data_IF_537474042800
#
_entry.id   IF_537474042800
#
_cell.length_a   1.000
_cell.length_b   1.000
_cell.length_c   1.000
_cell.angle_alpha   90.00
_cell.angle_beta   90.00
_cell.angle_gamma   90.00
#
_symmetry.space_group_name_H-M   'P 1'
#
loop_
_entity.id
_entity.type
_entity.pdbx_description
1 polymer ?
#
# COMPACT_ATOMS: atom_id res chain seq x y z
N UNK A 1 -9.08 3.32 -0.18
CA UNK A 1 -8.61 4.31 0.65
C UNK A 1 -9.42 4.37 1.88
N UNK A 2 -9.43 4.23 3.06
CA UNK A 2 -10.60 4.09 4.24
C UNK A 2 -10.36 5.31 4.29
N UNK A 3 -11.91 6.29 3.75
CA UNK A 3 -11.96 7.70 4.22
C UNK A 3 -12.54 8.06 5.90
N UNK A 4 -12.58 6.92 6.70
CA UNK A 4 -12.80 7.17 8.20
C UNK A 4 -11.46 7.47 8.74
N UNK A 5 -10.18 7.59 8.44
CA UNK A 5 -8.87 8.03 8.70
C UNK A 5 -8.79 9.47 8.47
N UNK A 6 -9.43 10.04 7.50
CA UNK A 6 -9.17 11.03 6.52
C UNK A 6 -9.47 12.25 7.43
N UNK A 7 -9.00 12.96 8.35
CA UNK A 7 -9.45 14.05 9.33
C UNK A 7 -9.76 15.37 8.31
N UNK A 8 -9.26 15.29 6.81
CA UNK A 8 -9.65 16.63 5.58
C UNK A 8 -10.48 15.98 5.04
N UNK A 9 -11.36 15.19 5.14
CA UNK A 9 -12.38 14.68 4.45
C UNK A 9 -13.19 15.47 4.08
N UNK A 10 -13.58 16.50 4.98
CA UNK A 10 -14.62 17.76 5.18
C UNK A 10 -13.41 19.03 4.94
N UNK A 11 -14.05 20.31 4.50
CA UNK A 11 -12.78 21.40 4.21
C UNK A 11 -12.76 21.70 5.78
N UNK A 12 -11.49 22.40 5.93
CA UNK A 12 -11.30 22.97 7.10
C UNK A 12 -11.98 24.41 7.81
N UNK A 13 -12.65 24.06 8.85
CA UNK A 13 -13.25 25.58 9.17
C UNK A 13 -12.07 26.36 9.63
N UNK A 14 -11.81 27.91 8.67
CA UNK A 14 -10.74 28.51 9.37
C UNK A 14 -11.02 29.29 9.69
N UNK A 15 -12.31 29.76 10.71
CA UNK A 15 -12.53 30.65 11.44
C UNK A 15 -12.44 30.19 12.75
N UNK A 16 -12.69 28.59 12.97
CA UNK A 16 -12.48 27.91 13.93
C UNK A 16 -10.92 27.88 14.00
N UNK A 17 -9.94 27.64 13.29
CA UNK A 17 -8.46 27.71 12.97
C UNK A 17 -7.54 29.27 13.77
N UNK A 18 -8.68 30.27 12.99
CA UNK A 18 -8.49 31.43 13.52
C UNK A 18 -7.54 31.97 14.60
N UNK A 19 -9.23 31.02 15.69
CA UNK A 19 -9.45 31.69 16.54
C UNK A 19 -8.10 31.19 17.54
N UNK A 20 -7.14 29.88 17.30
CA UNK A 20 -6.67 29.30 17.98
C UNK A 20 -5.14 29.81 17.58
N UNK A 21 -4.59 30.15 16.58
CA UNK A 21 -3.36 30.71 15.48
C UNK A 21 -3.51 31.87 15.33
N UNK A 22 -3.15 33.07 16.49
CA UNK A 22 -2.80 34.27 16.09
C UNK A 22 -1.82 34.70 14.58
N UNK A 23 -1.32 34.16 14.29
CA UNK A 23 -0.84 34.46 13.15
C UNK A 23 -1.35 34.15 11.72
N UNK A 24 -1.86 33.02 11.84
CA UNK A 24 -2.87 32.64 10.68
C UNK A 24 -3.71 33.84 10.40
N UNK A 25 -4.53 34.11 12.02
CA UNK A 25 -5.68 35.00 11.96
C UNK A 25 -5.13 36.60 11.31
N UNK A 26 -3.75 36.54 10.88
CA UNK A 26 -3.42 37.99 10.60
C UNK A 26 -3.88 38.04 8.97
N UNK A 27 -4.03 36.86 8.39
CA UNK A 27 -3.94 35.93 6.60
C UNK A 27 -5.83 35.83 6.38
N UNK A 28 -6.68 35.94 7.53
CA UNK A 28 -7.90 35.34 7.44
C UNK A 28 -8.78 36.85 6.75
N UNK A 29 -9.29 36.33 5.45
CA UNK A 29 -10.31 37.79 5.23
C UNK A 29 -11.63 37.81 6.21
N UNK A 30 -12.31 39.08 5.86
CA UNK A 30 -13.72 39.53 6.70
C UNK A 30 -14.36 38.60 6.52
N UNK A 31 -14.74 37.50 5.36
CA UNK A 31 -15.82 36.50 4.80
C UNK A 31 -15.19 34.98 5.52
N UNK A 32 -14.13 34.90 6.37
CA UNK A 32 -13.59 33.71 6.69
C UNK A 32 -13.08 32.83 5.93
N UNK A 33 -12.72 33.49 4.51
CA UNK A 33 -12.01 33.11 3.21
C UNK A 33 -10.68 33.36 3.35
N UNK A 34 -9.11 32.40 2.92
CA UNK A 34 -8.33 32.41 2.79
C UNK A 34 -8.01 33.02 1.62
N UNK A 35 -6.72 33.97 1.27
CA UNK A 35 -5.82 34.17 0.25
C UNK A 35 -4.77 32.74 -0.23
N UNK A 36 -5.42 32.00 -0.96
CA UNK A 36 -4.76 30.75 -1.51
C UNK A 36 -2.99 31.65 -2.25
N UNK A 37 -3.51 32.94 -2.79
CA UNK A 37 -2.54 33.13 -3.87
C UNK A 37 -1.21 33.93 -2.94
N UNK A 38 -1.47 34.39 -1.48
CA UNK A 38 -0.78 34.94 -0.37
C UNK A 38 -0.08 33.76 -0.20
N UNK A 39 1.76 34.10 -0.68
CA UNK A 39 2.69 32.28 0.07
C UNK A 39 2.58 32.31 1.72
N UNK A 40 2.39 33.59 2.09
CA UNK A 40 2.58 33.67 3.88
C UNK A 40 1.53 33.02 4.18
N UNK A 41 -0.11 33.57 3.91
CA UNK A 41 -1.47 32.86 3.87
C UNK A 41 -1.20 30.93 3.73
N UNK A 42 -0.35 30.42 3.16
CA UNK A 42 -0.57 29.81 2.89
C UNK A 42 0.52 28.64 3.75
N UNK A 43 1.69 29.69 3.75
CA UNK A 43 2.72 28.92 4.68
C UNK A 43 1.84 29.31 6.57
N UNK A 44 1.72 29.80 6.95
CA UNK A 44 0.59 29.86 8.32
C UNK A 44 -0.53 28.88 8.07
N UNK A 45 -1.15 28.88 7.26
CA UNK A 45 -2.41 27.58 7.01
C UNK A 45 -1.60 26.28 7.12
N UNK A 46 -0.79 26.34 6.92
CA UNK A 46 0.06 24.82 6.35
C UNK A 46 1.19 24.74 8.01
N UNK A 47 1.47 25.43 8.59
CA UNK A 47 1.91 25.72 10.09
C UNK A 47 0.94 25.67 11.32
N UNK A 48 -0.44 26.14 10.95
CA UNK A 48 -1.50 25.52 12.15
C UNK A 48 -2.05 24.71 11.66
N UNK A 49 -2.23 23.85 10.75
CA UNK A 49 -2.90 22.77 10.35
C UNK A 49 -1.95 21.34 11.22
N UNK A 50 -0.69 21.92 10.86
CA UNK A 50 0.37 20.88 11.01
C UNK A 50 0.39 20.47 12.67
N UNK A 51 0.35 21.53 13.04
CA UNK A 51 0.20 22.08 14.86
C UNK A 51 -1.07 21.46 15.36
N UNK A 52 -2.02 21.73 15.22
CA UNK A 52 -3.02 21.26 15.62
C UNK A 52 -3.65 19.86 15.60
N UNK A 53 -3.30 19.55 14.53
CA UNK A 53 -3.70 18.24 13.42
C UNK A 53 -2.59 17.09 14.78
N UNK A 54 -1.18 17.49 14.10
CA UNK A 54 -0.52 16.70 14.56
C UNK A 54 0.84 16.96 15.27
N UNK A 55 0.84 17.88 16.09
CA UNK A 55 1.58 18.59 17.16
C UNK A 55 2.91 19.15 16.73
N UNK A 56 2.91 19.32 15.01
CA UNK A 56 4.40 19.60 14.29
C UNK A 56 4.42 21.02 14.08
N UNK A 57 5.99 21.39 14.55
CA UNK A 57 6.45 22.74 13.94
C UNK A 57 7.06 22.47 12.65
N UNK A 58 6.60 23.99 12.13
CA UNK A 58 7.11 23.49 10.56
C UNK A 58 7.90 25.33 10.69
N UNK A 59 8.99 25.18 10.07
CA UNK A 59 9.77 26.50 9.42
C UNK A 59 10.64 26.35 7.81
N UNK A 60 9.93 27.08 7.42
CA UNK A 60 10.41 27.09 6.00
C UNK A 60 11.01 28.26 5.79
N UNK A 61 11.28 27.99 4.32
CA UNK A 61 11.93 29.66 4.07
C UNK A 61 11.24 29.98 2.51
N UNK A 62 11.21 31.25 2.38
CA UNK A 62 10.47 32.18 1.62
C UNK A 62 10.24 31.58 0.03
N UNK A 63 11.07 30.61 -0.28
CA UNK A 63 11.75 30.58 -1.89
C UNK A 63 11.71 28.85 -2.19
N UNK A 64 11.09 28.17 -1.30
CA UNK A 64 10.98 26.65 -1.25
C UNK A 64 9.31 26.50 -1.04
N UNK A 65 8.56 25.27 -1.86
CA UNK A 65 7.48 24.89 -1.93
C UNK A 65 6.56 24.28 -0.42
N UNK A 66 6.13 25.38 -0.38
CA UNK A 66 4.98 25.37 1.10
C UNK A 66 4.22 23.89 0.76
N UNK A 67 3.95 22.86 1.31
CA UNK A 67 3.10 21.58 0.86
C UNK A 67 1.73 21.75 1.75
N UNK A 68 0.84 21.26 1.06
CA UNK A 68 -0.61 21.35 1.13
C UNK A 68 -0.85 20.07 1.89
N UNK A 69 -1.04 20.55 3.58
CA UNK A 69 -1.13 19.00 4.26
C UNK A 69 -2.02 17.93 3.85
N UNK A 70 -3.46 18.17 3.38
CA UNK A 70 -4.41 17.31 3.26
C UNK A 70 -3.76 16.69 2.21
N UNK A 71 -3.27 16.68 1.26
CA UNK A 71 -2.68 16.16 -0.03
C UNK A 71 -1.59 15.23 0.86
N UNK A 72 -0.76 15.19 1.45
CA UNK A 72 0.92 14.69 1.93
C UNK A 72 -0.08 13.82 2.82
N UNK A 73 -1.18 14.10 3.55
CA UNK A 73 -1.53 13.05 4.62
C UNK A 73 -1.87 12.11 3.44
N UNK A 74 -2.68 12.17 2.44
CA UNK A 74 -3.60 11.37 1.90
C UNK A 74 -2.70 10.07 1.07
N UNK A 75 -1.39 10.54 0.76
CA UNK A 75 -0.38 9.46 0.57
C UNK A 75 0.07 8.90 1.54
N UNK A 76 0.25 9.43 2.60
CA UNK A 76 0.58 8.63 4.13
C UNK A 76 -0.90 7.55 4.37
N UNK A 77 -1.46 8.15 4.24
CA UNK A 77 -2.88 6.90 4.47
C UNK A 77 -2.78 5.85 3.42
N UNK A 78 -2.89 6.41 2.11
CA UNK A 78 -2.31 5.25 1.38
C UNK A 78 -1.47 3.99 1.64
N UNK A 79 0.15 5.13 1.90
CA UNK A 79 0.90 3.72 2.56
C UNK A 79 0.74 2.91 3.38
N UNK A 80 0.23 3.91 4.46
CA UNK A 80 -0.72 2.95 5.67
C UNK A 80 -1.81 1.60 5.29
N UNK A 81 -2.28 1.76 4.19
CA UNK A 81 -3.78 1.02 3.11
C UNK A 81 -2.84 -0.47 3.00
N UNK A 82 -1.92 0.28 2.08
CA UNK A 82 -0.49 -1.19 0.88
C UNK A 82 -0.16 -1.38 2.16
N UNK A 83 0.74 -1.04 3.41
CA UNK A 83 1.74 -1.79 4.41
C UNK A 83 0.31 -2.73 4.80
N UNK A 84 -0.65 -2.33 5.36
CA UNK A 84 -1.52 -3.32 6.51
C UNK A 84 -2.24 -4.25 5.52
N UNK A 85 -2.17 -3.94 4.30
CA UNK A 85 -2.79 -5.39 3.20
C UNK A 85 -1.81 -5.87 3.21
N UNK A 86 -0.11 -6.10 3.22
CA UNK A 86 1.04 -6.61 2.58
C UNK A 86 1.66 -7.07 3.63
N UNK A 87 1.55 -7.36 5.07
CA UNK A 87 1.82 -7.65 5.81
C UNK A 87 2.67 -9.43 5.81
N UNK A 88 3.55 -9.61 6.35
CA UNK A 88 4.13 -11.15 6.35
C UNK A 88 3.02 -11.96 7.32
N UNK A 89 2.31 -11.33 8.30
CA UNK A 89 1.89 -11.79 8.74
C UNK A 89 0.01 -12.05 8.02
N UNK A 90 0.07 -11.73 7.09
CA UNK A 90 -1.28 -11.83 6.28
C UNK A 90 -2.28 -11.20 6.95
N UNK A 91 -2.30 -10.21 7.80
CA UNK A 91 -3.29 -9.51 8.65
C UNK A 91 -4.05 -8.25 7.40
N UNK A 92 -4.93 -7.59 8.19
CA UNK A 92 -5.61 -6.99 6.74
C UNK A 92 -5.92 -5.94 7.76
N UNK A 93 -4.90 -5.25 8.54
CA UNK A 93 -4.96 -3.88 9.75
C UNK A 93 -3.41 -3.85 10.08
N UNK A 94 -3.38 -2.74 11.23
CA UNK A 94 -2.30 -1.93 11.44
C UNK A 94 -1.39 -2.90 12.35
N UNK A 95 -0.67 -3.51 11.98
CA UNK A 95 0.39 -4.19 13.39
C UNK A 95 1.46 -2.96 14.09
N UNK A 96 0.64 -2.93 15.32
CA UNK A 96 1.71 -2.07 16.03
C UNK A 96 3.09 -2.15 16.57
N UNK A 97 3.23 -3.67 16.31
CA UNK A 97 4.69 -3.98 16.68
C UNK A 97 5.72 -4.02 15.19
N UNK A 98 5.17 -3.96 14.28
CA UNK A 98 5.44 -3.96 13.02
C UNK A 98 6.74 -2.53 12.93
N UNK A 99 8.07 -3.08 12.64
CA UNK A 99 9.43 -2.06 12.47
C UNK A 99 9.12 -1.80 11.08
N UNK A 100 8.62 -0.28 10.82
CA UNK A 100 8.59 -0.21 9.12
C UNK A 100 10.07 1.21 8.74
N UNK A 101 10.59 0.60 7.55
CA UNK A 101 11.53 1.86 7.30
C UNK A 101 10.72 1.93 5.97
N UNK A 102 10.68 3.40 6.03
CA UNK A 102 10.75 4.12 4.22
C UNK A 102 11.94 4.72 3.72
N UNK A 103 11.91 5.18 2.81
CA UNK A 103 12.66 6.31 2.09
C UNK A 103 12.04 7.14 1.24
N UNK A 104 11.81 8.66 1.63
CA UNK A 104 11.31 9.78 0.95
C UNK A 104 12.51 9.95 -0.06
N UNK A 105 12.27 10.58 -1.60
CA UNK A 105 12.83 10.97 -2.54
C UNK A 105 12.57 12.26 -2.48
N UNK A 106 14.24 12.69 -2.30
CA UNK A 106 13.23 14.85 -2.43
C UNK A 106 12.36 15.88 -1.32
N UNK A 107 12.53 15.08 -0.57
CA UNK A 107 11.99 15.34 1.19
C UNK A 107 11.78 16.95 1.26
N UNK A 108 12.20 17.67 0.33
CA UNK A 108 12.15 19.33 0.18
C UNK A 108 12.98 19.81 1.99
N UNK A 109 12.47 21.17 2.02
CA UNK A 109 13.19 21.84 3.17
C UNK A 109 11.91 21.58 4.46
N UNK A 110 10.86 21.13 4.18
CA UNK A 110 9.67 20.94 4.96
C UNK A 110 9.59 19.21 5.66
N UNK A 111 10.89 18.51 5.20
CA UNK A 111 10.76 16.47 5.80
C UNK A 111 8.99 16.67 5.58
N UNK A 112 8.51 16.69 4.81
CA UNK A 112 6.78 16.95 5.36
C UNK A 112 6.24 15.27 5.53
N UNK A 113 6.45 14.07 4.79
CA UNK A 113 6.39 12.72 4.75
C UNK A 113 7.16 12.54 6.06
N UNK A 114 8.34 12.14 6.19
CA UNK A 114 8.96 11.66 7.28
C UNK A 114 8.50 11.69 8.81
N UNK A 115 7.88 13.45 8.69
CA UNK A 115 6.95 13.64 10.29
C UNK A 115 5.77 13.26 10.04
N UNK A 116 4.74 13.42 9.35
CA UNK A 116 3.35 12.77 9.34
C UNK A 116 3.60 10.98 9.68
N UNK A 117 4.33 10.44 8.81
CA UNK A 117 4.75 9.07 8.98
C UNK A 117 4.88 8.57 10.31
N UNK A 118 6.07 9.45 10.76
CA UNK A 118 6.47 8.93 11.91
C UNK A 118 5.68 9.56 13.35
N UNK A 119 4.60 10.52 12.75
CA UNK A 119 3.87 10.88 14.36
C UNK A 119 2.40 9.68 14.09
N UNK A 120 2.27 9.25 12.70
CA UNK A 120 1.02 8.40 12.70
C UNK A 120 1.41 7.17 13.23
N UNK A 121 2.65 6.63 13.14
CA UNK A 121 2.85 5.21 12.98
C UNK A 121 4.44 5.32 14.17
N UNK A 122 3.85 5.34 15.26
CA UNK A 122 5.39 4.74 16.51
C UNK A 122 6.43 4.15 15.82
N UNK A 123 6.34 3.47 15.04
CA UNK A 123 7.13 2.23 14.83
C UNK A 123 7.66 2.52 13.46
N UNK A 124 7.21 3.69 12.38
CA UNK A 124 7.86 3.91 11.32
C UNK A 124 8.99 5.05 11.59
N UNK A 125 9.81 4.67 10.75
CA UNK A 125 11.66 5.29 10.79
C UNK A 125 11.79 5.47 9.35
N UNK A 126 12.51 6.47 9.08
CA UNK A 126 12.81 7.29 7.46
C UNK A 126 14.09 7.51 6.89
N UNK A 127 14.42 7.35 5.94
CA UNK A 127 15.86 7.95 5.27
C UNK A 127 14.37 8.77 4.33
N UNK A 128 15.49 10.12 4.63
CA UNK A 128 14.88 11.19 3.50
C UNK A 128 16.43 11.69 2.69
N UNK A 129 15.64 12.04 1.52
CA UNK A 129 17.07 12.30 0.66
C UNK A 129 16.70 13.26 -0.19
N UNK A 130 17.67 14.70 -0.24
CA UNK A 130 17.89 15.68 -1.57
C UNK A 130 18.65 16.06 -2.15
N UNK A 131 18.71 16.80 -2.76
CA UNK A 131 19.99 17.10 -3.57
C UNK A 131 20.39 18.21 -2.87
N UNK A 132 19.41 19.98 -2.65
CA UNK A 132 19.58 20.96 -2.38
C UNK A 132 20.33 21.05 -0.84
N UNK A 133 21.13 21.93 -0.94
CA UNK A 133 21.62 21.93 0.45
C UNK A 133 20.61 22.87 1.47
N UNK A 134 20.59 23.53 0.96
CA UNK A 134 19.14 24.97 1.91
C UNK A 134 18.00 23.84 2.18
N UNK A 135 17.25 22.78 1.62
CA UNK A 135 16.41 21.99 1.55
C UNK A 135 17.04 20.92 2.80
N UNK A 136 18.06 19.88 2.50
CA UNK A 136 18.62 19.59 3.52
C UNK A 136 18.72 20.28 5.05
N UNK A 137 19.10 21.31 4.93
CA UNK A 137 19.76 22.64 6.28
C UNK A 137 17.90 22.67 6.70
N UNK A 138 17.03 22.63 6.10
CA UNK A 138 15.46 22.86 6.92
C UNK A 138 15.08 21.69 7.08
N UNK A 139 15.32 20.48 6.35
CA UNK A 139 14.51 19.40 6.81
C UNK A 139 15.59 18.90 8.27
N UNK A 140 16.89 19.10 8.13
CA UNK A 140 17.09 18.55 9.71
C UNK A 140 16.82 19.63 10.51
N UNK A 141 16.93 20.79 10.44
CA UNK A 141 16.18 21.44 11.38
C UNK A 141 14.42 21.43 12.11
N UNK A 142 13.87 21.21 10.78
CA UNK A 142 12.48 20.82 11.34
C UNK A 142 12.73 19.56 11.98
N UNK A 143 13.00 18.76 11.40
CA UNK A 143 12.97 17.17 12.41
C UNK A 143 13.82 17.06 13.64
N UNK A 144 14.69 18.42 13.88
CA UNK A 144 15.11 18.10 15.34
C UNK A 144 14.23 18.86 15.70
N UNK A 145 14.15 20.25 15.89
CA UNK A 145 12.50 20.59 16.15
C UNK A 145 11.38 19.91 16.89
N UNK A 146 11.12 18.77 15.80
CA UNK A 146 9.83 18.27 16.11
C UNK A 146 10.65 16.40 17.26
N UNK A 147 11.92 16.47 17.70
CA UNK A 147 12.38 15.49 18.25
C UNK A 147 12.10 14.20 17.43
N UNK A 148 12.24 14.08 16.20
CA UNK A 148 12.19 13.24 15.20
C UNK A 148 13.61 12.52 14.65
N UNK A 149 15.01 13.44 15.21
CA UNK A 149 16.29 12.80 14.44
C UNK A 149 16.36 11.56 15.06
N UNK A 150 15.81 10.96 16.00
CA UNK A 150 15.94 9.61 16.28
C UNK A 150 15.12 8.94 15.18
N UNK A 151 14.52 8.89 14.19
CA UNK A 151 13.78 8.02 13.50
C UNK A 151 13.71 8.32 12.15
N UNK A 152 14.29 10.04 11.92
CA UNK A 152 14.79 10.18 10.44
C UNK A 152 15.85 10.74 10.24
N UNK A 153 16.64 9.93 9.40
CA UNK A 153 17.84 10.17 8.85
C UNK A 153 17.68 11.24 7.57
N UNK A 154 18.18 12.57 7.45
CA UNK A 154 18.78 13.01 5.96
C UNK A 154 19.74 12.71 5.49
N UNK A 155 19.68 12.68 4.54
CA UNK A 155 21.07 11.58 3.66
C UNK A 155 21.00 12.96 2.23
N UNK A 156 21.81 13.35 2.07
CA UNK A 156 22.61 14.37 0.96
C UNK A 156 22.70 13.40 -0.15
N UNK A 157 22.07 13.32 -1.48
CA UNK A 157 22.30 12.88 -2.53
C UNK A 157 22.41 13.74 -3.49
N UNK A 158 22.86 13.45 -5.02
CA UNK A 158 22.90 14.50 -6.02
C UNK A 158 22.63 13.57 -7.47
N UNK A 159 22.41 14.43 -8.12
CA UNK A 159 22.03 13.75 -9.39
C UNK A 159 22.69 12.66 -10.22
N UNK A 160 23.74 12.64 -9.95
CA UNK A 160 24.77 11.16 -10.22
C UNK A 160 24.19 9.79 -9.33
N UNK A 161 24.24 10.26 -8.32
CA UNK A 161 23.80 8.90 -7.37
C UNK A 161 22.54 8.27 -7.61
N UNK A 162 22.50 6.91 -7.38
CA UNK A 162 21.34 6.78 -7.23
C UNK A 162 19.90 6.93 -6.45
N UNK A 163 18.44 6.94 -6.85
CA UNK A 163 17.31 7.87 -6.44
C UNK A 163 16.93 6.73 -5.18
N UNK A 164 17.57 5.66 -4.90
CA UNK A 164 17.55 4.47 -4.09
C UNK A 164 18.79 4.20 -3.43
N UNK A 165 19.50 4.81 -2.46
CA UNK A 165 20.83 4.42 -2.24
C UNK A 165 21.02 3.73 -1.26
N UNK A 166 20.48 2.31 -0.93
CA UNK A 166 20.45 1.47 -0.26
C UNK A 166 22.03 1.18 0.69
N UNK A 167 22.75 1.84 -0.10
CA UNK A 167 24.35 1.60 0.53
C UNK A 167 25.01 2.81 1.67
N UNK A 168 23.72 3.69 1.74
CA UNK A 168 24.01 5.21 1.90
C UNK A 168 23.20 5.32 3.04
N UNK A 169 22.07 4.91 3.39
CA UNK A 169 20.90 4.82 4.18
C UNK A 169 21.72 3.84 5.41
N UNK A 170 21.27 4.12 6.20
CA UNK A 170 21.40 3.04 7.49
C UNK A 170 20.06 2.29 8.07
N UNK A 171 19.81 1.33 6.94
CA UNK A 171 18.83 0.24 7.69
C UNK A 171 19.30 -0.13 8.75
N UNK A 172 17.92 0.31 9.71
CA UNK A 172 18.01 -0.26 11.46
C UNK A 172 18.08 -1.79 10.89
N UNK A 173 18.72 -2.49 12.42
CA UNK A 173 19.14 -4.11 12.11
C UNK A 173 18.14 -5.02 11.97
N UNK A 174 16.49 -4.34 12.57
CA UNK A 174 15.47 -4.75 12.66
C UNK A 174 14.83 -4.70 11.40
N UNK A 175 15.46 -3.72 10.28
CA UNK A 175 14.87 -4.11 9.01
C UNK A 175 15.93 -5.09 7.77
N UNK A 176 15.96 -5.70 7.14
CA UNK A 176 16.55 -6.48 6.12
C UNK A 176 16.33 -5.96 4.71
N UNK A 177 14.88 -4.95 4.55
CA UNK A 177 14.37 -4.15 3.65
C UNK A 177 14.06 -2.70 3.78
N UNK A 178 13.97 -2.12 2.61
CA UNK A 178 12.81 -0.81 2.72
C UNK A 178 11.53 -1.31 2.70
N UNK A 179 10.33 -1.46 3.85
CA UNK A 179 8.94 -1.56 3.15
C UNK A 179 8.42 -0.57 2.47
N UNK A 180 9.22 0.42 2.61
CA UNK A 180 8.32 2.02 1.09
C UNK A 180 9.58 2.27 0.66
N UNK A 181 9.57 3.15 -0.92
CA UNK A 181 9.74 4.09 -0.89
C UNK A 181 8.67 5.20 -1.44
N UNK A 182 9.10 6.47 -1.03
CA UNK A 182 8.00 7.18 -1.43
C UNK A 182 8.39 8.60 -2.22
N UNK A 183 7.37 9.40 -3.28
CA UNK A 183 8.50 9.99 -3.94
C UNK A 183 7.09 11.46 -4.22
N UNK A 184 7.60 12.79 -4.33
CA UNK A 184 6.83 13.47 -5.07
C UNK A 184 7.48 14.29 -5.99
N UNK A 185 7.53 13.96 -7.21
CA UNK A 185 8.84 14.06 -8.21
C UNK A 185 8.65 15.67 -8.61
N UNK A 186 10.04 16.61 -8.99
CA UNK A 186 9.43 17.60 -9.63
C UNK A 186 8.54 17.61 -11.34
N UNK A 187 7.59 18.36 -11.54
CA UNK A 187 6.88 18.23 -12.70
C UNK A 187 6.80 18.41 -13.86
N UNK A 188 8.09 19.51 -13.65
CA UNK A 188 8.38 20.04 -15.35
C UNK A 188 9.76 19.18 -16.16
N UNK A 189 9.54 19.90 -17.38
CA UNK A 189 10.82 18.81 -17.58
C UNK A 189 11.95 20.34 -18.26
N UNK A 190 11.36 21.87 -18.41
CA UNK A 190 11.90 22.65 -18.20
C UNK A 190 10.99 23.97 -17.72
N UNK A 191 12.04 25.04 -17.71
CA UNK A 191 11.39 26.36 -17.74
C UNK A 191 10.26 27.07 -18.33
N UNK A 192 10.87 26.44 -19.74
CA UNK A 192 9.62 26.85 -20.49
C UNK A 192 8.24 26.13 -20.62
N UNK A 193 8.47 24.88 -20.34
CA UNK A 193 6.95 23.96 -19.93
C UNK A 193 6.20 24.49 -18.40
N UNK A 194 7.04 25.27 -18.00
CA UNK A 194 6.64 25.79 -16.73
C UNK A 194 6.10 26.72 -16.88
N UNK A 195 6.58 27.56 -17.65
CA UNK A 195 5.62 29.37 -18.01
C UNK A 195 5.08 28.82 -18.98
N UNK A 196 5.24 27.82 -20.12
CA UNK A 196 3.77 27.66 -20.79
C UNK A 196 2.66 26.70 -20.46
N UNK A 197 2.97 26.08 -19.37
CA UNK A 197 1.59 25.53 -18.43
C UNK A 197 1.21 26.54 -17.30
N UNK A 198 1.55 27.56 -17.27
CA UNK A 198 1.07 28.78 -16.90
C UNK A 198 0.20 29.25 -17.23
N UNK A 199 0.60 29.83 -18.40
CA UNK A 199 -0.03 30.30 -19.53
C UNK A 199 -0.85 29.97 -20.51
N UNK A 200 -1.24 28.68 -20.30
CA UNK A 200 -2.11 27.63 -20.97
C UNK A 200 -3.62 27.68 -20.06
N UNK A 201 -2.93 27.99 -18.66
CA UNK A 201 -4.52 28.06 -17.76
C UNK A 201 -5.12 29.20 -17.95
N UNK A 202 -6.41 29.65 -18.27
CA UNK A 202 -7.22 30.46 -18.27
C UNK A 202 -7.60 31.13 -16.90
N UNK A 203 -7.10 30.67 -16.09
CA UNK A 203 -6.96 31.61 -14.70
C UNK A 203 -5.79 30.89 -13.85
N UNK A 204 -5.08 32.19 -13.22
CA UNK A 204 -3.87 31.87 -12.04
C UNK A 204 -4.44 30.47 -11.40
N UNK A 205 -3.01 29.92 -10.66
CA UNK A 205 -2.88 29.07 -9.89
C UNK A 205 -3.79 29.44 -9.08
N UNK A 206 -4.76 28.56 -8.60
CA UNK A 206 -5.42 28.43 -7.47
C UNK A 206 -4.74 28.68 -5.77
N UNK A 207 -3.23 28.80 -6.01
CA UNK A 207 -2.55 28.33 -5.01
C UNK A 207 -0.99 29.49 -5.30
N UNK A 208 -0.40 30.09 -4.11
CA UNK A 208 1.00 30.39 -4.57
C UNK A 208 1.84 28.96 -4.47
N UNK A 209 2.46 29.42 -5.93
CA UNK A 209 4.13 28.18 -6.11
C UNK A 209 4.89 28.99 -5.63
N UNK A 210 5.84 29.07 -4.43
CA UNK A 210 6.93 29.22 -4.37
C UNK A 210 7.94 28.58 -4.11
N UNK A 211 8.18 27.23 -5.06
CA UNK A 211 8.76 26.39 -5.33
C UNK A 211 9.77 26.46 -6.43
N UNK A 212 11.36 25.87 -5.66
CA UNK A 212 12.41 26.91 -6.70
C UNK A 212 12.41 25.65 -7.73
N UNK A 213 13.30 26.14 -8.96
CA UNK A 213 13.41 25.16 -9.96
C UNK A 213 13.89 23.79 -9.81
N UNK A 214 15.00 23.61 -8.96
CA UNK A 214 15.13 22.25 -7.86
C UNK A 214 14.09 21.64 -7.54
N UNK A 215 12.74 22.15 -7.56
CA UNK A 215 11.97 21.22 -6.57
C UNK A 215 10.83 21.13 -7.86
N UNK A 216 10.62 22.16 -8.54
CA UNK A 216 9.47 21.65 -10.06
C UNK A 216 10.11 21.47 -11.19
N UNK A 217 11.12 21.35 -11.91
CA UNK A 217 12.02 21.05 -12.84
C UNK A 217 12.87 19.66 -12.72
N UNK A 218 12.87 19.06 -13.48
CA UNK A 218 13.41 17.90 -13.60
C UNK A 218 13.53 17.38 -15.16
N UNK A 219 14.67 16.84 -15.71
CA UNK A 219 15.12 16.25 -17.19
C UNK A 219 13.61 15.45 -17.87
N UNK A 220 13.33 15.48 -18.54
CA UNK A 220 12.06 14.36 -19.25
C UNK A 220 10.95 14.84 -18.08
N UNK A 221 10.67 15.69 -17.17
CA UNK A 221 9.47 16.01 -16.14
C UNK A 221 9.47 14.38 -15.06
N UNK A 222 8.30 14.51 -14.87
CA UNK A 222 7.98 13.36 -13.39
C UNK A 222 7.84 12.14 -13.93
N UNK A 223 7.79 11.58 -15.88
CA UNK A 223 7.56 10.96 -16.60
C UNK A 223 8.76 10.25 -16.17
N UNK A 224 9.79 10.91 -16.74
CA UNK A 224 11.54 10.42 -16.94
C UNK A 224 12.03 10.17 -15.62
N UNK A 225 11.76 11.10 -14.64
CA UNK A 225 11.98 10.50 -13.21
C UNK A 225 11.79 9.37 -12.63
N UNK A 226 10.37 9.04 -12.47
CA UNK A 226 9.91 7.80 -11.92
C UNK A 226 10.20 6.47 -12.85
N UNK A 227 10.18 6.54 -14.52
CA UNK A 227 10.47 5.57 -15.16
C UNK A 227 12.39 5.24 -14.52
N UNK A 228 12.83 5.84 -14.17
CA UNK A 228 13.97 5.89 -13.49
C UNK A 228 13.84 5.12 -12.17
N UNK A 229 13.16 5.53 -11.46
CA UNK A 229 13.08 4.37 -10.34
C UNK A 229 12.64 3.11 -10.62
N UNK A 230 11.75 3.26 -11.37
CA UNK A 230 11.40 2.48 -12.30
C UNK A 230 12.50 0.97 -12.72
N UNK A 231 12.88 1.52 -13.41
CA UNK A 231 14.34 1.26 -13.74
C UNK A 231 15.38 0.52 -13.07
N UNK A 232 15.30 1.37 -11.62
CA UNK A 232 16.49 1.15 -10.52
C UNK A 232 15.88 -0.22 -9.69
N UNK A 233 14.37 0.24 -9.39
CA UNK A 233 13.75 -1.32 -8.85
C UNK A 233 13.76 -2.40 -9.13
N UNK A 234 13.69 -2.61 -10.97
CA UNK A 234 13.90 -3.75 -11.51
C UNK A 234 15.64 -4.39 -11.23
N UNK A 235 16.22 -3.44 -10.83
CA UNK A 235 17.55 -4.07 -9.80
C UNK A 235 17.38 -4.27 -8.53
N UNK A 236 16.91 -3.81 -7.87
CA UNK A 236 16.79 -4.00 -6.00
C UNK A 236 15.41 -4.84 -6.16
N UNK A 237 14.53 -4.85 -6.93
CA UNK A 237 13.83 -6.54 -6.82
C UNK A 237 13.08 -6.16 -5.28
N UNK A 238 13.23 -7.01 -4.56
CA UNK A 238 12.28 -7.18 -2.86
C UNK A 238 13.33 -6.95 -2.18
N UNK A 239 14.18 -6.04 -2.23
CA UNK A 239 15.08 -5.17 -1.22
C UNK A 239 13.87 -4.04 -1.52
N UNK A 240 13.10 -3.67 -1.60
CA UNK A 240 12.09 -2.56 -1.33
C UNK A 240 10.46 -3.67 -1.20
N UNK A 241 9.84 -3.72 -0.33
CA UNK A 241 8.73 -4.11 -0.38
C UNK A 241 7.54 -3.65 -1.61
N UNK A 242 7.38 -1.91 -1.38
CA UNK A 242 6.70 -1.22 -1.80
C UNK A 242 7.73 -0.18 -3.06
N UNK A 243 7.76 0.15 -3.73
CA UNK A 243 8.05 1.44 -5.02
C UNK A 243 7.06 2.06 -4.88
N UNK A 244 7.02 3.41 -4.50
CA UNK A 244 5.58 4.18 -5.17
C UNK A 244 6.36 5.46 -5.30
N UNK A 245 5.60 6.28 -6.19
CA UNK A 245 5.58 8.05 -6.46
C UNK A 245 4.14 8.47 -6.62
N UNK A 246 3.98 9.96 -5.82
CA UNK A 246 2.88 10.58 -6.52
C UNK A 246 3.20 10.88 -8.47
N UNK A 247 2.03 11.52 -8.83
CA UNK A 247 2.05 12.23 -10.16
C UNK A 247 1.60 13.28 -10.46
N UNK A 248 1.48 13.69 -10.89
CA UNK A 248 0.70 15.34 -11.19
C UNK A 248 -0.16 15.45 -12.57
N UNK A 249 0.36 14.72 -13.53
CA UNK A 249 -0.98 14.70 -14.58
C UNK A 249 -0.73 13.46 -14.92
N UNK A 250 -2.53 13.06 -14.77
CA UNK A 250 -3.31 11.45 -14.88
C UNK A 250 -2.70 10.71 -16.20
N UNK A 251 -1.96 11.46 -17.66
CA UNK A 251 -1.60 10.85 -18.55
C UNK A 251 0.00 10.28 -17.99
N UNK A 252 0.64 10.86 -17.58
CA UNK A 252 1.29 9.87 -16.35
C UNK A 252 1.94 8.67 -16.39
N UNK A 253 0.41 8.74 -15.47
CA UNK A 253 -0.21 6.96 -14.94
C UNK A 253 -0.17 6.23 -16.04
N UNK A 254 -0.94 6.77 -16.49
CA UNK A 254 -0.84 5.47 -18.17
C UNK A 254 0.58 4.96 -19.01
N UNK A 255 1.43 6.23 -19.13
CA UNK A 255 3.12 6.33 -19.42
C UNK A 255 3.85 5.12 -18.30
N UNK A 256 3.98 5.59 -17.06
CA UNK A 256 4.45 5.10 -16.52
C UNK A 256 4.20 3.51 -16.28
N UNK A 257 2.84 2.66 -16.43
CA UNK A 257 2.29 1.57 -15.97
C UNK A 257 2.70 0.85 -17.21
N UNK A 258 2.53 1.46 -18.63
CA UNK A 258 3.13 0.44 -19.45
C UNK A 258 4.57 0.37 -19.49
N UNK A 259 5.76 1.29 -19.17
CA UNK A 259 7.31 0.93 -18.77
C UNK A 259 7.05 -0.16 -17.76
N UNK A 260 5.99 -0.26 -16.48
CA UNK A 260 6.11 -1.23 -15.58
C UNK A 260 5.74 -2.22 -15.98
N UNK A 261 5.00 -2.46 -17.19
CA UNK A 261 4.28 -3.78 -17.58
C UNK A 261 5.88 -4.44 -18.44
N UNK A 262 6.35 -3.57 -19.49
CA UNK A 262 7.21 -4.05 -20.06
C UNK A 262 8.78 -4.36 -19.69
N UNK A 263 8.54 -3.98 -18.33
CA UNK A 263 9.72 -4.19 -17.07
C UNK A 263 8.93 -5.52 -16.60
N UNK A 264 7.89 -6.32 -17.39
CA UNK A 264 7.54 -7.65 -16.48
C UNK A 264 7.17 -7.57 -15.07
N UNK A 265 6.67 -6.17 -14.43
CA UNK A 265 6.16 -6.64 -13.34
C UNK A 265 4.73 -6.84 -13.40
N UNK A 266 3.77 -7.28 -12.35
CA UNK A 266 2.66 -7.83 -11.87
C UNK A 266 2.09 -7.77 -10.76
N UNK A 267 2.50 -6.99 -10.10
CA UNK A 267 1.88 -6.25 -8.73
C UNK A 267 2.31 -5.12 -8.55
N UNK A 268 0.82 -4.04 -9.03
CA UNK A 268 0.83 -2.66 -9.03
C UNK A 268 -0.13 -2.09 -8.02
N UNK A 269 -0.15 -1.16 -7.75
CA UNK A 269 -1.52 -0.14 -7.23
C UNK A 269 -1.33 0.70 -7.74
N UNK A 270 -2.76 1.76 -7.74
CA UNK A 270 -2.89 3.18 -7.87
C UNK A 270 -3.83 3.41 -7.09
N UNK A 271 -3.80 5.01 -7.07
CA UNK A 271 -4.49 5.94 -6.18
C UNK A 271 -5.10 7.25 -6.64
N UNK A 272 -5.69 7.60 -5.97
CA UNK A 272 -6.35 9.10 -6.36
C UNK A 272 -6.43 9.59 -5.38
N UNK A 273 -5.85 10.57 -5.03
CA UNK A 273 -6.23 11.88 -3.98
C UNK A 273 -7.02 13.18 -4.65
N UNK A 274 -7.41 13.57 -3.78
CA UNK A 274 -9.10 14.42 -4.64
C UNK A 274 -9.19 15.36 -3.34
N UNK A 275 -8.21 16.26 -3.15
CA UNK A 275 -8.63 17.58 -2.31
C UNK A 275 -9.84 18.80 -2.48
N UNK A 276 -10.68 18.99 -1.95
CA UNK A 276 -11.50 20.09 -2.45
C UNK A 276 -11.93 20.07 -3.75
N UNK A 277 -12.66 20.65 -4.39
CA UNK A 277 -13.30 20.31 -5.66
C UNK A 277 -12.33 20.27 -7.13
N UNK A 278 -11.20 20.76 -7.22
CA UNK A 278 -10.24 21.06 -8.41
C UNK A 278 -8.63 20.32 -8.21
N UNK A 279 -8.24 19.79 -6.97
CA UNK A 279 -7.06 19.36 -7.34
C UNK A 279 -6.95 18.13 -6.77
N UNK A 280 -6.80 17.27 -7.97
CA UNK A 280 -5.97 15.92 -8.31
C UNK A 280 -4.87 16.04 -8.37
N UNK A 281 -4.40 14.38 -7.47
CA UNK A 281 -3.26 13.93 -7.65
C UNK A 281 -3.37 12.29 -7.83
N UNK A 282 -1.99 11.74 -8.45
CA UNK A 282 -2.72 10.19 -8.60
C UNK A 282 -1.09 9.85 -7.54
N UNK A 283 -1.24 8.75 -7.58
CA UNK A 283 -0.15 7.87 -7.21
C UNK A 283 -0.08 6.63 -7.80
N UNK A 284 1.53 6.25 -8.23
CA UNK A 284 1.88 4.44 -8.73
C UNK A 284 2.31 3.94 -7.41
N UNK A 285 2.00 2.51 -7.48
CA UNK A 285 2.93 2.18 -6.45
C UNK A 285 3.07 0.52 -7.12
N UNK A 286 4.07 -0.59 -7.00
CA UNK A 286 4.58 -1.64 -7.03
C UNK A 286 5.31 -2.26 -6.61
N UNK A 287 5.14 -3.15 -6.55
CA UNK A 287 6.27 -4.37 -5.13
C UNK A 287 6.88 -5.97 -6.28
N UNK A 288 7.68 -6.07 -6.43
CA UNK A 288 8.21 -7.35 -6.90
C UNK A 288 8.56 -8.35 -6.34
N UNK A 289 7.58 -8.07 -4.83
CA UNK A 289 6.86 -9.17 -3.84
C UNK A 289 6.04 -9.84 -4.62
N UNK A 290 5.48 -11.08 -4.15
CA UNK A 290 3.83 -11.45 -4.06
C UNK A 290 3.08 -11.32 -3.16
N UNK A 291 3.47 -10.33 -2.23
CA UNK A 291 2.24 -10.31 -1.54
C UNK A 291 1.46 -9.14 -2.31
N UNK A 292 -0.37 -9.24 -1.51
CA UNK A 292 -1.05 -8.61 -2.94
C UNK A 292 -1.74 -7.86 -2.11
N UNK A 293 -1.90 -6.43 -2.06
CA UNK A 293 -2.53 -5.70 -1.60
C UNK A 293 -4.47 -5.46 -1.56
N UNK A 294 -4.53 -5.46 -0.56
CA UNK A 294 -6.00 -5.04 -1.19
C UNK A 294 -6.90 -4.45 -1.46
N UNK A 295 -8.58 -4.97 -2.10
CA UNK A 295 -9.28 -3.80 -3.60
C UNK A 295 -8.90 -2.38 -2.86
N UNK A 296 -9.24 -1.80 -1.66
CA UNK A 296 -9.04 -0.03 -1.13
C UNK A 296 -7.73 0.11 -1.41
N UNK A 297 -6.51 -0.29 -1.50
CA UNK A 297 -5.45 -0.17 -1.56
C UNK A 297 -4.88 -0.13 -2.66
N UNK A 298 -5.35 -1.02 -3.43
CA UNK A 298 -4.74 -1.56 -4.77
C UNK A 298 -5.35 -0.55 -6.17
N UNK A 299 -7.09 -0.34 -5.95
CA UNK A 299 -7.62 0.27 -6.79
C UNK A 299 -8.70 1.64 -5.96
N UNK A 300 -8.55 2.49 -6.38
CA UNK A 300 -9.32 3.66 -5.77
C UNK A 300 -10.66 3.55 -6.45
N UNK A 301 -11.70 3.80 -5.07
CA UNK A 301 -12.95 3.64 -5.16
C UNK A 301 -13.56 5.06 -6.12
N UNK A 302 -13.73 4.51 -7.42
CA UNK A 302 -14.97 5.46 -8.24
C UNK A 302 -14.32 4.83 -9.82
N UNK A 303 -15.07 6.08 -10.73
CA UNK A 303 -14.89 5.53 -12.16
C UNK A 303 -13.94 6.43 -12.86
N UNK A 304 -12.95 7.09 -11.94
CA UNK A 304 -12.39 8.43 -12.53
C UNK A 304 -10.85 7.59 -13.48
N UNK A 305 -10.39 6.74 -12.87
CA UNK A 305 -9.47 5.99 -13.28
C UNK A 305 -9.92 4.61 -14.09
N UNK A 306 -9.99 4.91 -15.78
CA UNK A 306 -10.12 3.50 -16.47
C UNK A 306 -9.70 1.64 -16.27
N UNK A 307 -10.87 1.31 -16.32
CA UNK A 307 -10.46 -0.23 -15.68
C UNK A 307 -9.34 -1.28 -16.16
N UNK A 308 -8.83 -0.92 -17.17
CA UNK A 308 -7.69 -1.23 -18.24
C UNK A 308 -6.10 -0.82 -17.11
N UNK A 309 -6.07 0.37 -16.47
CA UNK A 309 -5.17 0.34 -16.07
C UNK A 309 -5.17 0.16 -14.34
N UNK A 310 -6.41 -0.75 -13.91
CA UNK A 310 -5.82 -0.64 -12.83
C UNK A 310 -5.61 -2.49 -12.73
N UNK A 311 -5.07 -3.00 -11.11
CA UNK A 311 -4.58 -4.21 -11.39
C UNK A 311 -5.53 -4.94 -10.89
N UNK A 312 -5.33 -6.50 -11.68
CA UNK A 312 -6.53 -7.26 -11.54
C UNK A 312 -7.17 -7.61 -10.08
N UNK A 313 -8.36 -7.63 -9.56
CA UNK A 313 -9.42 -7.44 -8.79
C UNK A 313 -8.95 -8.28 -7.41
N UNK A 314 -8.08 -7.95 -6.57
CA UNK A 314 -7.34 -8.99 -5.32
C UNK A 314 -8.86 -9.60 -4.52
N UNK A 315 -10.03 -9.18 -5.39
CA UNK A 315 -11.51 -9.39 -3.92
C UNK A 315 -12.25 -10.02 -4.86
N UNK A 316 -12.92 -10.85 -4.38
CA UNK A 316 -14.45 -11.63 -5.28
C UNK A 316 -15.17 -12.22 -3.85
N UNK A 317 -16.42 -11.20 -4.03
CA UNK A 317 -17.75 -11.39 -3.33
C UNK A 317 -18.39 -11.89 -3.94
N UNK A 318 -19.22 -13.31 -3.75
CA UNK A 318 -20.59 -13.80 -3.91
C UNK A 318 -21.77 -13.95 -2.64
N UNK A 319 -22.46 -13.78 -3.00
CA UNK A 319 -23.79 -13.61 -1.86
C UNK A 319 -24.25 -15.32 -2.08
N UNK A 320 -25.04 -15.84 -1.44
CA UNK A 320 -24.97 -17.04 -0.59
C UNK A 320 -26.92 -17.33 -1.26
N UNK A 321 -27.59 -18.38 -1.53
CA UNK A 321 -28.98 -17.96 -1.35
C UNK A 321 -29.97 -18.06 -0.50
N UNK A 322 -30.75 -16.85 -0.27
CA UNK A 322 -31.55 -16.91 0.54
C UNK A 322 -31.66 -17.56 1.72
N UNK A 323 -32.01 -17.74 2.83
CA UNK A 323 -32.00 -18.51 3.79
C UNK A 323 -30.53 -19.89 4.51
N UNK A 324 -29.58 -19.50 3.39
CA UNK A 324 -28.77 -20.31 3.72
C UNK A 324 -28.27 -20.06 5.09
N UNK A 325 -28.31 -20.58 6.34
CA UNK A 325 -27.70 -20.31 7.30
C UNK A 325 -26.57 -19.70 7.39
N UNK A 326 -25.76 -18.96 7.89
CA UNK A 326 -24.14 -18.44 8.15
C UNK A 326 -23.67 -20.05 8.91
N UNK A 327 -23.96 -20.73 9.91
CA UNK A 327 -23.00 -21.82 10.19
C UNK A 327 -22.63 -22.71 9.09
N UNK A 328 -23.99 -23.20 8.01
CA UNK A 328 -23.69 -24.19 7.55
C UNK A 328 -22.85 -23.61 5.86
N UNK A 329 -23.18 -22.52 5.80
CA UNK A 329 -21.71 -21.72 5.06
C UNK A 329 -20.53 -21.56 5.51
N UNK A 330 -19.93 -21.49 6.23
CA UNK A 330 -18.86 -21.86 7.26
C UNK A 330 -18.40 -23.18 7.04
N UNK A 331 -19.23 -24.31 7.86
CA UNK A 331 -19.22 -25.62 7.89
C UNK A 331 -18.77 -25.77 5.93
N UNK A 332 -19.34 -25.70 5.15
CA UNK A 332 -19.28 -25.79 3.85
C UNK A 332 -17.87 -25.38 3.60
N UNK A 333 -18.12 -24.18 3.47
CA UNK A 333 -16.39 -23.96 2.97
C UNK A 333 -15.18 -24.51 3.80
N UNK A 334 -15.01 -24.81 5.36
CA UNK A 334 -14.78 -25.60 5.91
C UNK A 334 -14.13 -26.89 5.17
N UNK A 335 -15.17 -27.80 4.98
CA UNK A 335 -15.11 -29.08 4.77
C UNK A 335 -14.39 -29.09 3.33
N UNK A 336 -14.69 -28.07 2.72
CA UNK A 336 -14.60 -28.36 1.46
C UNK A 336 -12.92 -27.96 0.93
N UNK A 337 -12.31 -26.80 2.05
CA UNK A 337 -10.83 -26.71 2.03
C UNK A 337 -9.84 -27.57 2.80
N UNK A 338 -10.60 -28.12 3.65
CA UNK A 338 -9.74 -29.44 4.36
C UNK A 338 -9.34 -30.68 3.48
N UNK A 339 -10.36 -30.93 2.69
CA UNK A 339 -10.12 -31.83 1.78
C UNK A 339 -9.58 -31.61 0.23
N UNK A 340 -8.71 -30.30 0.66
CA UNK A 340 -7.46 -30.53 -0.44
C UNK A 340 -6.24 -30.58 0.35
N UNK A 341 -5.44 -30.78 -0.77
CA UNK A 341 -3.58 -30.31 -0.10
C UNK A 341 -3.26 -29.41 -0.50
N UNK A 342 -3.61 -27.88 0.87
CA UNK A 342 -3.09 -27.29 0.91
C UNK A 342 -3.62 -27.02 2.21
N UNK A 343 -2.33 -25.82 2.81
CA UNK A 343 -2.83 -25.32 4.03
C UNK A 343 -3.75 -24.56 4.36
N UNK A 344 -4.68 -24.54 5.48
CA UNK A 344 -5.63 -24.03 6.16
C UNK A 344 -5.68 -23.34 7.44
N UNK A 345 -6.21 -22.84 7.53
CA UNK A 345 -6.74 -22.43 9.49
C UNK A 345 -7.64 -21.18 9.33
N UNK A 346 -8.57 -21.57 10.17
CA UNK A 346 -10.09 -20.95 10.28
C UNK A 346 -9.98 -19.95 11.59
N UNK A 347 -10.36 -18.83 11.87
CA UNK A 347 -10.43 -18.10 13.07
C UNK A 347 -12.12 -17.89 13.01
N UNK A 348 -12.85 -18.92 13.97
CA UNK A 348 -14.04 -18.84 14.05
C UNK A 348 -14.57 -17.03 14.91
N UNK A 349 -13.66 -16.82 15.51
CA UNK A 349 -13.81 -15.21 16.37
C UNK A 349 -13.93 -14.36 15.37
N UNK A 350 -13.37 -14.16 14.20
CA UNK A 350 -13.03 -13.09 13.18
C UNK A 350 -14.16 -13.81 11.79
N UNK A 351 -14.84 -15.30 11.73
CA UNK A 351 -15.22 -15.64 11.02
C UNK A 351 -14.39 -16.01 9.64
N UNK A 352 -13.11 -15.85 9.39
CA UNK A 352 -11.97 -15.91 8.26
C UNK A 352 -11.49 -16.99 8.67
N UNK A 353 -10.82 -17.43 7.99
CA UNK A 353 -9.32 -18.23 7.22
C UNK A 353 -8.54 -17.87 6.44
N UNK A 354 -7.68 -18.16 6.67
CA UNK A 354 -5.72 -18.17 5.54
C UNK A 354 -5.56 -19.53 4.93
N UNK A 355 -5.37 -19.66 3.61
CA UNK A 355 -5.02 -20.51 3.34
C UNK A 355 -3.60 -20.29 2.09
N UNK A 356 -2.94 -21.66 1.67
CA UNK A 356 -1.73 -21.80 1.39
C UNK A 356 -1.59 -22.86 0.31
N UNK A 357 -1.67 -22.86 -0.94
CA UNK A 357 -1.48 -23.91 -2.23
C UNK A 357 0.05 -23.61 -2.91
N UNK A 358 0.24 -24.44 -3.18
CA UNK A 358 1.68 -25.04 -3.95
C UNK A 358 1.17 -24.68 -5.49
N UNK A 359 -0.03 -24.41 -5.62
CA UNK A 359 -0.75 -24.48 -7.20
C UNK A 359 -2.62 -24.96 -6.84
N UNK A 360 -2.73 -25.26 -8.20
CA UNK A 360 -3.90 -25.71 -8.06
C UNK A 360 -4.37 -26.86 -7.26
N UNK A 361 -5.21 -27.15 -6.54
CA UNK A 361 -5.12 -28.19 -5.51
C UNK A 361 -6.72 -28.59 -5.41
N UNK A 362 -7.42 -27.68 -6.32
CA UNK A 362 -9.15 -27.61 -6.03
C UNK A 362 -9.71 -28.33 -7.62
N UNK A 363 -9.15 -28.33 -8.92
CA UNK A 363 -9.62 -28.82 -10.10
C UNK A 363 -10.05 -30.27 -9.95
N UNK A 364 -10.63 -30.50 -10.64
CA UNK A 364 -11.00 -32.33 -11.11
C UNK A 364 -9.71 -32.55 -11.48
N UNK A 365 -8.89 -32.13 -12.65
CA UNK A 365 -7.63 -32.60 -12.88
C UNK A 365 -6.57 -32.65 -11.88
N UNK A 366 -6.45 -31.84 -11.00
CA UNK A 366 -5.25 -32.10 -10.16
C UNK A 366 -5.61 -32.62 -9.06
N UNK A 367 -7.18 -33.13 -8.69
CA UNK A 367 -7.67 -33.69 -7.72
C UNK A 367 -7.05 -35.14 -8.37
N UNK A 368 -7.77 -36.13 -9.81
CA UNK A 368 -6.68 -37.16 -10.28
C UNK A 368 -5.43 -37.10 -10.37
N UNK A 369 -4.77 -36.21 -10.10
CA UNK A 369 -3.21 -36.63 -10.53
C UNK A 369 -2.79 -37.13 -8.98
N UNK A 370 -3.14 -36.23 -8.04
CA UNK A 370 -2.97 -36.71 -7.05
C UNK A 370 -3.42 -37.67 -6.28
N UNK A 371 -4.20 -38.32 -6.57
CA UNK A 371 -4.87 -39.92 -6.43
C UNK A 371 -4.06 -40.95 -7.11
N UNK A 372 -3.71 -40.57 -8.48
CA UNK A 372 -2.66 -40.99 -9.54
C UNK A 372 -0.94 -41.27 -8.71
N UNK A 373 -1.12 -40.45 -8.06
CA UNK A 373 0.39 -39.82 -7.65
C UNK A 373 0.68 -41.05 -6.43
N UNK A 374 -0.38 -40.77 -5.43
CA UNK A 374 -0.49 -41.26 -4.04
C UNK A 374 -0.68 -43.14 -4.41
N UNK A 375 -1.42 -43.37 -5.18
CA UNK A 375 -1.44 -44.92 -5.67
C UNK A 375 0.16 -45.76 -6.22
N UNK A 376 0.48 -44.71 -7.10
CA UNK A 376 1.68 -44.72 -7.90
C UNK A 376 2.96 -44.89 -6.35
N UNK A 377 2.74 -44.17 -5.63
CA UNK A 377 3.63 -44.36 -4.59
C UNK A 377 3.56 -45.13 -3.46
N UNK A 378 2.33 -45.25 -2.91
CA UNK A 378 1.76 -46.60 -2.29
C UNK A 378 2.48 -47.69 -2.62
N UNK A 379 2.15 -48.34 -4.47
CA UNK A 379 2.84 -49.19 -5.12
C UNK A 379 3.82 -49.40 -5.44
N UNK A 380 4.93 -48.36 -4.85
CA UNK A 380 6.56 -48.38 -4.76
C UNK A 380 6.81 -48.61 -3.61
N UNK A 381 6.54 -48.23 -2.95
CA UNK A 381 6.64 -48.25 -1.33
C UNK A 381 6.54 -49.95 -0.26
N UNK A 382 5.19 -50.21 -1.58
CA UNK A 382 4.82 -52.08 -1.20
C UNK A 382 6.18 -52.99 -2.44
N UNK A 383 6.71 -52.25 -3.27
CA UNK A 383 7.43 -52.70 -3.65
C UNK A 383 9.40 -52.85 -3.57
N UNK A 384 9.14 -51.96 -2.42
CA UNK A 384 10.66 -51.82 -1.66
C UNK A 384 10.96 -52.18 -0.63
N UNK A 385 10.08 -52.98 0.22
CA UNK A 385 10.81 -53.27 1.46
C UNK A 385 10.44 -55.14 1.85
N UNK A 386 11.69 -55.46 2.09
CA UNK A 386 12.21 -56.73 2.20
C UNK A 386 12.94 -56.60 3.78
N UNK A 387 12.06 -56.27 5.14
CA UNK A 387 12.65 -56.47 5.91
C UNK A 387 11.32 -56.28 7.03
N UNK A 388 10.85 -57.21 8.31
CA UNK A 388 9.99 -57.26 9.34
C UNK A 388 9.63 -55.66 10.51
N UNK A 389 8.59 -55.17 9.93
CA UNK A 389 7.89 -54.22 10.51
C UNK A 389 8.10 -54.98 12.02
N UNK A 390 8.29 -53.82 13.18
CA UNK A 390 7.73 -53.93 14.60
C UNK A 390 6.40 -53.16 14.90
N UNK A 391 5.56 -53.65 14.82
CA UNK A 391 4.27 -53.78 15.52
C UNK A 391 4.14 -52.43 16.72
N UNK A 392 4.15 -50.93 16.23
CA UNK A 392 4.09 -49.87 16.88
C UNK A 392 2.48 -49.76 17.06
N UNK A 393 1.69 -49.85 17.44
CA UNK A 393 0.85 -49.52 18.21
C UNK A 393 -0.09 -48.09 17.55
N UNK A 394 -0.71 -47.47 16.45
CA UNK A 394 -1.57 -46.30 16.17
C UNK A 394 -2.90 -46.26 17.28
N UNK A 395 -2.61 -45.75 18.18
CA UNK A 395 -3.82 -44.73 18.63
C UNK A 395 -4.77 -44.45 17.80
N UNK A 396 -5.94 -45.20 16.95
CA UNK A 396 -6.98 -44.15 16.65
C UNK A 396 -7.91 -43.48 17.63
N UNK A 397 -7.84 -42.54 17.37
CA UNK A 397 -9.09 -41.57 18.20
C UNK A 397 -8.53 -40.11 18.85
N UNK A 398 -8.54 -38.95 17.66
CA UNK A 398 -8.92 -37.45 17.62
C UNK A 398 -9.15 -37.14 16.71
N UNK A 399 -10.68 -36.93 16.88
CA UNK A 399 -11.33 -35.53 15.68
C UNK A 399 -11.64 -34.59 16.05
N UNK A 400 -10.54 -33.97 15.20
CA UNK A 400 -10.27 -32.67 15.65
C UNK A 400 -8.80 -31.91 15.43
N UNK A 401 -8.27 -32.11 14.89
CA UNK A 401 -6.50 -31.81 14.75
C UNK A 401 -6.66 -30.19 14.45
N UNK A 402 -6.51 -29.33 15.31
CA UNK A 402 -6.46 -28.19 15.15
C UNK A 402 -5.08 -27.60 14.45
N UNK A 403 -5.57 -27.25 12.45
CA UNK A 403 -4.15 -26.64 11.92
C UNK A 403 -3.44 -25.68 13.10
N UNK A 404 -1.93 -26.52 12.72
CA UNK A 404 -1.36 -25.04 14.21
C UNK A 404 -1.11 -23.75 13.40
N UNK A 405 -1.16 -23.07 14.29
CA UNK A 405 -1.59 -21.70 13.92
C UNK A 405 -0.26 -21.32 12.88
N UNK A 406 -0.62 -20.19 12.53
CA UNK A 406 -0.08 -19.98 10.73
C UNK A 406 1.46 -19.84 11.29
N UNK A 407 2.61 -19.40 10.56
CA UNK A 407 3.67 -18.90 10.90
C UNK A 407 4.79 -18.90 9.78
N UNK A 408 4.86 -17.43 9.74
CA UNK A 408 5.33 -16.80 8.43
C UNK A 408 6.93 -17.02 8.10
N UNK A 409 6.58 -17.80 6.91
CA UNK A 409 8.22 -18.30 6.26
C UNK A 409 8.09 -20.03 6.13
N UNK A 410 7.18 -20.65 6.83
CA UNK A 410 6.61 -21.99 6.93
C UNK A 410 5.44 -22.61 6.43
N UNK A 411 4.52 -22.06 6.31
CA UNK A 411 3.23 -22.31 5.39
C UNK A 411 3.14 -21.82 4.19
N UNK A 412 3.67 -20.54 3.89
CA UNK A 412 3.63 -19.43 2.63
C UNK A 412 4.80 -19.99 2.28
N UNK A 413 5.95 -20.28 2.57
CA UNK A 413 7.04 -20.48 1.50
C UNK A 413 6.69 -21.57 0.92
N UNK A 414 7.28 -21.15 -0.99
CA UNK A 414 7.04 -21.57 -2.04
C UNK A 414 5.66 -22.00 -2.36
N UNK A 415 4.57 -21.18 -1.54
CA UNK A 415 3.26 -20.89 -1.89
C UNK A 415 3.04 -20.08 -3.00
N UNK A 416 2.13 -20.77 -4.80
CA UNK A 416 2.12 -20.06 -5.38
C UNK A 416 0.62 -19.21 -5.75
N UNK A 417 -0.06 -19.45 -4.82
CA UNK A 417 -1.41 -18.84 -4.30
C UNK A 417 -1.59 -18.88 -2.69
N UNK A 418 -1.84 -17.66 -2.30
CA UNK A 418 -1.87 -17.40 -1.03
C UNK A 418 -3.13 -16.64 -1.11
N UNK A 419 -4.55 -17.20 -0.15
CA UNK A 419 -6.32 -16.65 0.29
C UNK A 419 -6.32 -16.53 1.62
N UNK A 420 -7.54 -15.58 1.64
CA UNK A 420 -7.92 -15.30 3.17
C UNK A 420 -9.78 -15.54 2.40
N UNK A 421 -10.71 -16.12 3.30
CA UNK A 421 -12.05 -16.32 2.84
C UNK A 421 -12.36 -15.83 4.25
N UNK A 422 -13.58 -14.69 3.80
CA UNK A 422 -14.60 -14.24 4.97
C UNK A 422 -16.09 -14.76 5.29
N UNK A 423 -16.52 -14.70 5.89
CA UNK A 423 -18.12 -14.89 6.21
C UNK A 423 -18.57 -13.68 6.99
N UNK A 424 -19.66 -12.99 6.03
CA UNK A 424 -20.58 -12.14 7.10
C UNK A 424 -22.12 -11.98 6.51
N UNK A 425 -23.02 -11.89 8.02
CA UNK A 425 -23.80 -12.39 7.84
C UNK A 425 -24.65 -10.86 8.02
N UNK A 426 -25.47 -10.33 7.54
CA UNK A 426 -26.22 -9.33 7.65
C UNK A 426 -27.43 -9.49 8.55
N UNK A 427 -28.20 -8.50 9.07
CA UNK A 427 -29.41 -8.23 9.67
C UNK A 427 -30.78 -9.35 8.50
N UNK A 428 -30.64 -9.15 7.41
CA UNK A 428 -31.89 -9.81 6.60
C UNK A 428 -31.79 -10.80 5.83
N UNK A 429 -30.86 -11.95 7.24
CA UNK A 429 -30.74 -12.88 6.84
C UNK A 429 -29.41 -13.41 5.54
N UNK A 430 -29.29 -12.12 4.44
CA UNK A 430 -28.11 -12.66 3.82
C UNK A 430 -26.71 -12.58 4.20
N UNK A 431 -26.28 -14.16 3.73
CA UNK A 431 -24.51 -13.83 3.58
C UNK A 431 -23.99 -13.93 2.31
N UNK A 432 -22.33 -13.48 2.67
CA UNK A 432 -21.53 -13.10 1.66
C UNK A 432 -20.47 -13.87 2.34
N UNK A 433 -19.85 -14.53 1.27
CA UNK A 433 -18.81 -15.23 1.05
C UNK A 433 -17.63 -14.02 0.59
N UNK A 434 -16.44 -13.96 0.79
CA UNK A 434 -15.22 -13.17 0.06
C UNK A 434 -13.98 -13.69 0.37
N UNK A 435 -13.55 -13.97 -0.98
CA UNK A 435 -12.14 -14.39 -1.37
C UNK A 435 -11.31 -13.30 -1.52
N UNK A 436 -10.26 -12.89 -1.02
CA UNK A 436 -9.19 -12.02 -0.69
C UNK A 436 -7.74 -13.27 -1.48
N UNK A 437 -7.36 -12.53 -2.38
CA UNK A 437 -5.89 -13.15 -3.00
C UNK A 437 -5.02 -12.06 -2.28
N UNK A 438 -4.47 -13.01 -1.45
CA UNK A 438 -2.97 -12.32 -0.38
C UNK A 438 -1.79 -12.84 -1.16
N UNK A 439 -1.48 -13.56 -1.60
CA UNK A 439 -0.12 -14.22 -2.20
C UNK A 439 -0.05 -14.15 -3.70
N UNK A 440 0.71 -14.43 -4.55
CA UNK A 440 0.94 -15.16 -5.57
C UNK A 440 0.71 -14.08 -6.90
N UNK A 441 0.82 -14.28 -8.36
CA UNK A 441 0.57 -13.44 -9.61
C UNK A 441 0.10 -14.26 -10.61
N UNK A 442 -0.59 -15.41 -10.33
CA UNK A 442 -1.70 -15.54 -11.04
C UNK A 442 -3.01 -15.31 -10.90
N UNK A 443 -2.99 -14.95 -12.28
CA UNK A 443 -5.20 -13.85 -11.62
C UNK A 443 -6.01 -15.24 -11.88
N UNK A 444 -5.82 -16.46 -12.71
CA UNK A 444 -6.11 -17.65 -13.05
C UNK A 444 -6.50 -18.55 -12.68
N UNK A 445 -5.52 -18.93 -11.70
CA UNK A 445 -5.48 -19.31 -10.32
C UNK A 445 -6.00 -19.17 -9.44
N UNK A 446 -6.11 -17.76 -9.04
CA UNK A 446 -7.45 -16.84 -8.16
C UNK A 446 -8.75 -17.15 -8.60
N UNK A 447 -9.07 -16.69 -9.95
CA UNK A 447 -10.56 -16.61 -10.54
C UNK A 447 -11.03 -18.17 -10.21
N UNK A 448 -9.86 -19.26 -10.52
CA UNK A 448 -10.52 -20.64 -10.74
C UNK A 448 -10.81 -21.07 -9.07
N UNK A 449 -10.36 -21.00 -8.27
CA UNK A 449 -10.63 -20.86 -6.28
C UNK A 449 -11.64 -20.50 -6.17
N UNK A 450 -12.03 -18.76 -6.78
CA UNK A 450 -12.76 -18.79 -6.00
C UNK A 450 -14.51 -19.03 -6.99
N UNK A 451 -14.28 -19.64 -8.21
CA UNK A 451 -15.14 -20.48 -9.06
C UNK A 451 -15.60 -21.95 -7.90
N UNK A 452 -13.98 -22.62 -7.73
CA UNK A 452 -14.61 -23.48 -6.86
C UNK A 452 -15.29 -23.45 -5.29
N UNK A 453 -14.67 -22.23 -4.81
CA UNK A 453 -15.00 -22.18 -3.60
C UNK A 453 -16.60 -21.78 -3.79
N UNK A 454 -17.39 -20.54 -4.41
CA UNK A 454 -18.52 -20.99 -4.83
C UNK A 454 -19.52 -21.89 -4.87
N UNK A 455 -19.01 -22.60 -6.17
CA UNK A 455 -20.22 -23.79 -6.62
C UNK A 455 -20.26 -24.59 -5.42
N UNK A 456 -19.43 -24.69 -4.44
CA UNK A 456 -18.84 -25.47 -3.07
C UNK A 456 -20.04 -25.28 -2.17
N UNK A 457 -20.35 -23.90 -1.78
CA UNK A 457 -20.83 -23.38 -1.04
C UNK A 457 -22.41 -23.60 -1.39
N UNK A 458 -22.79 -23.13 -2.89
CA UNK A 458 -24.26 -23.08 -3.48
C UNK A 458 -24.19 -24.26 -3.36
N UNK A 459 -23.46 -25.56 -3.15
CA UNK A 459 -24.28 -27.29 -3.24
C UNK A 459 -24.10 -27.93 -2.20
N UNK A 460 -23.62 -27.30 -0.55
CA UNK A 460 -24.05 -27.41 0.56
C UNK A 460 -24.78 -26.94 1.26
N UNK A 461 -24.55 -25.58 1.12
CA UNK A 461 -25.83 -24.78 1.66
C UNK A 461 -27.26 -25.24 1.46
#
# INVERSE_FOLDING_TARGET
MDTARNIYKHDVDFAALALQFPNFSKHLKQNNQLDFTDPDAVQELTKSLLKRDFDLHLDLPSDRLCPPVPNRFNYILWLQDLLDSTSEKYSDGYDQERDVFGLDIGTGASCIYPQLGCVLRPKWKFAATDIDEKNLKYARDNVQRNKLDSRIQIVESSPSTALIPLGEIGLPESNARLDFTMCNPPFYESRDELISAAKAKQRPPFSACTGAEVEMITAGGEVAFVARMIRESVKLRERVQWYTSMVGKFSSVATLLNILHEEGNKNWAVAEFVQGSKTRRWAIGWSWMDYRPGANAARPQGQSIPKHLLPFPPEFTFHCPPSTPFSTTIDAINSSIVALDVYWHWNSGTSTGLGFARGNAWSRHARRQMKKQAIEKAQTTMAGTTAPAEYGEKDSKDSGAKSPDFIPGKQDKGAEFGFKVSVRGYMEGQVDVTVRWVKGFDPVIFESFCGFLKRKVERGA
#
